data_IF_198138974429
#
_entry.id   IF_198138974429
#
_cell.length_a   1.000
_cell.length_b   1.000
_cell.length_c   1.000
_cell.angle_alpha   90.00
_cell.angle_beta   90.00
_cell.angle_gamma   90.00
#
_symmetry.space_group_name_H-M   'P 1'
#
loop_
_entity.id
_entity.type
_entity.pdbx_description
1 polymer ?
#
# COMPACT_ATOMS: atom_id res chain seq x y z
N UNK A 1 -11.43 -74.56 16.15
CA UNK A 1 -11.79 -72.99 15.74
C UNK A 1 -10.60 -72.51 16.69
N UNK A 2 -10.03 -71.98 15.65
CA UNK A 2 -8.86 -71.36 16.62
C UNK A 2 -8.40 -69.91 14.96
N UNK A 3 -9.23 -68.82 15.37
CA UNK A 3 -8.61 -67.06 14.36
C UNK A 3 -7.65 -67.21 14.63
N UNK A 4 -7.05 -66.61 13.48
CA UNK A 4 -6.14 -66.06 12.81
C UNK A 4 -5.51 -64.39 12.68
N UNK A 5 -5.49 -63.55 13.45
CA UNK A 5 -5.47 -62.30 13.57
C UNK A 5 -4.09 -62.48 13.04
N UNK A 6 -4.43 -60.97 11.71
CA UNK A 6 -3.52 -60.09 10.74
C UNK A 6 -3.30 -58.88 11.36
N UNK A 7 -2.18 -58.36 11.14
CA UNK A 7 -1.77 -56.98 11.17
C UNK A 7 -2.77 -56.13 10.61
N UNK A 8 -3.10 -55.31 10.31
CA UNK A 8 -3.18 -53.39 10.08
C UNK A 8 -2.14 -53.20 8.96
N UNK A 9 -2.62 -52.65 8.12
CA UNK A 9 -2.20 -51.52 7.59
C UNK A 9 -3.50 -50.20 7.30
N UNK A 10 -3.65 -49.49 7.58
CA UNK A 10 -4.26 -48.45 7.43
C UNK A 10 -3.77 -47.35 6.90
N UNK A 11 -4.07 -47.36 5.45
CA UNK A 11 -3.69 -46.57 4.24
C UNK A 11 -4.11 -45.63 4.31
N UNK A 12 -3.90 -44.38 4.86
CA UNK A 12 -4.54 -43.41 5.31
C UNK A 12 -4.39 -42.03 3.75
N UNK A 13 -5.23 -42.27 2.98
CA UNK A 13 -4.84 -41.18 1.98
C UNK A 13 -4.87 -39.85 2.66
N UNK A 14 -4.03 -38.79 2.61
CA UNK A 14 -4.65 -37.42 2.67
C UNK A 14 -4.81 -36.60 1.74
N UNK A 15 -6.54 -36.58 2.07
CA UNK A 15 -6.56 -35.31 0.64
C UNK A 15 -6.26 -34.28 1.28
N UNK A 16 -5.14 -33.75 0.44
CA UNK A 16 -5.08 -32.17 0.86
C UNK A 16 -6.38 -31.20 0.43
N UNK A 17 -7.36 -31.09 1.10
CA UNK A 17 -8.08 -30.08 1.55
C UNK A 17 -7.14 -28.58 1.04
N UNK A 18 -7.92 -28.06 -0.18
CA UNK A 18 -6.84 -26.95 -0.87
C UNK A 18 -7.42 -25.64 0.06
N UNK A 19 -6.63 -25.00 0.47
CA UNK A 19 -6.22 -23.72 1.09
C UNK A 19 -7.08 -22.72 0.56
N UNK A 20 -8.32 -22.87 -0.04
CA UNK A 20 -8.78 -21.61 -0.80
C UNK A 20 -8.67 -20.51 0.59
N UNK A 21 -8.11 -19.47 0.47
CA UNK A 21 -8.22 -18.60 1.16
C UNK A 21 -9.31 -17.36 0.82
N UNK A 22 -10.47 -17.72 1.42
CA UNK A 22 -10.74 -16.29 1.13
C UNK A 22 -10.35 -14.99 0.84
N UNK A 23 -9.75 -14.59 -0.26
CA UNK A 23 -9.79 -13.03 -0.37
C UNK A 23 -11.21 -12.24 0.00
N UNK A 24 -11.00 -12.06 1.60
CA UNK A 24 -12.15 -11.40 1.90
C UNK A 24 -11.64 -10.29 2.73
N UNK A 25 -10.99 -8.95 1.94
CA UNK A 25 -10.98 -7.71 2.69
C UNK A 25 -10.92 -6.56 1.35
N UNK A 26 -11.55 -5.98 1.41
CA UNK A 26 -12.09 -4.65 0.27
C UNK A 26 -13.36 -3.84 0.07
N UNK A 27 -14.51 -4.61 0.38
CA UNK A 27 -15.47 -3.25 0.40
C UNK A 27 -16.07 -2.54 1.12
N UNK A 28 -15.53 -1.58 0.47
CA UNK A 28 -15.35 -0.26 1.00
C UNK A 28 -14.51 1.08 0.24
N UNK A 29 -13.82 0.94 -0.85
CA UNK A 29 -13.50 2.22 -1.26
C UNK A 29 -13.07 1.97 -3.18
N UNK A 30 -14.09 1.22 -3.28
CA UNK A 30 -13.75 1.02 -4.57
C UNK A 30 -14.69 1.64 -5.58
N UNK A 31 -15.54 2.65 -5.36
CA UNK A 31 -16.73 4.07 -5.82
C UNK A 31 -15.55 4.95 -5.93
N UNK A 32 -14.31 5.32 -5.97
CA UNK A 32 -13.47 6.27 -6.07
C UNK A 32 -12.28 6.02 -7.04
N UNK A 33 -11.84 4.79 -7.10
CA UNK A 33 -11.12 4.20 -7.43
C UNK A 33 -11.29 3.92 -8.98
N UNK A 34 -12.51 3.92 -9.47
CA UNK A 34 -13.21 3.17 -10.41
C UNK A 34 -13.09 3.75 -11.69
N UNK A 35 -13.30 5.47 -11.56
CA UNK A 35 -13.10 6.20 -12.23
C UNK A 35 -11.98 7.20 -12.43
N UNK A 36 -10.61 6.93 -12.47
CA UNK A 36 -9.25 7.81 -12.67
C UNK A 36 -8.62 6.85 -13.30
N UNK A 37 -8.41 7.23 -14.88
CA UNK A 37 -7.75 6.79 -15.65
C UNK A 37 -6.31 6.36 -15.62
N UNK A 38 -5.84 7.33 -14.55
CA UNK A 38 -4.21 6.93 -14.14
C UNK A 38 -3.96 6.36 -13.24
N UNK A 39 -4.59 5.86 -12.82
CA UNK A 39 -4.84 4.91 -11.64
C UNK A 39 -4.77 3.09 -11.83
N UNK A 40 -3.31 2.82 -11.94
CA UNK A 40 -2.82 1.70 -12.77
C UNK A 40 -3.35 0.75 -12.04
N UNK A 41 -2.38 -0.83 -12.17
CA UNK A 41 -2.87 -2.03 -11.41
C UNK A 41 -1.81 -1.50 -9.61
N UNK A 42 -2.48 -2.64 -8.92
CA UNK A 42 -2.40 -2.28 -7.27
C UNK A 42 -0.90 -3.28 -7.79
N UNK A 43 0.09 -2.62 -6.54
CA UNK A 43 1.14 -3.24 -6.24
C UNK A 43 1.36 -3.60 -4.96
N UNK A 44 1.65 -4.56 -4.09
CA UNK A 44 2.01 -5.00 -3.78
C UNK A 44 3.24 -4.55 -2.49
N UNK A 45 4.81 -4.43 -2.75
CA UNK A 45 5.18 -3.86 -2.06
C UNK A 45 6.32 -2.50 -3.26
N UNK A 46 6.23 -1.53 -2.77
CA UNK A 46 7.09 0.05 -3.52
C UNK A 46 8.31 -0.03 -2.24
N UNK A 47 9.21 -0.98 -2.68
CA UNK A 47 10.71 -0.70 -2.65
C UNK A 47 11.83 0.60 -3.12
N UNK A 48 12.04 1.38 -2.71
CA UNK A 48 13.09 2.67 -2.62
C UNK A 48 14.77 1.87 -2.21
N UNK A 49 15.53 2.65 -3.37
CA UNK A 49 17.13 2.15 -2.92
C UNK A 49 17.73 3.37 -2.11
N UNK A 50 16.25 4.16 -1.71
CA UNK A 50 16.93 5.50 -0.89
C UNK A 50 15.72 5.92 -0.03
N UNK A 51 15.98 7.53 0.37
CA UNK A 51 14.69 7.93 0.57
C UNK A 51 13.69 8.75 -0.43
N UNK A 52 12.39 8.82 -0.42
CA UNK A 52 11.54 8.60 -1.27
C UNK A 52 12.02 10.14 -2.30
N UNK A 53 11.94 10.33 -3.76
CA UNK A 53 12.61 11.44 -4.30
C UNK A 53 12.14 12.40 -4.71
N UNK A 54 10.48 12.42 -4.50
CA UNK A 54 9.58 13.24 -5.13
C UNK A 54 8.44 12.85 -4.32
N UNK A 55 7.33 13.62 -4.37
CA UNK A 55 5.75 13.32 -4.12
C UNK A 55 5.22 14.99 -5.13
N UNK A 56 3.86 14.04 -4.69
CA UNK A 56 2.96 15.32 -4.98
C UNK A 56 1.39 15.37 -5.01
N UNK A 57 0.51 15.89 -4.46
CA UNK A 57 -0.76 15.67 -3.99
C UNK A 57 -1.83 14.77 -4.78
N UNK A 58 -2.92 13.65 -4.32
CA UNK A 58 -3.84 13.22 -5.07
C UNK A 58 -4.70 14.48 -5.34
N UNK A 59 -4.65 14.94 -6.10
CA UNK A 59 -5.15 15.98 -6.28
C UNK A 59 -6.62 16.40 -4.94
N UNK A 60 -5.97 16.64 -3.95
CA UNK A 60 -6.77 16.81 -2.85
C UNK A 60 -7.53 15.36 -2.25
N UNK A 61 -7.44 14.49 -3.09
CA UNK A 61 -7.73 13.47 -2.06
C UNK A 61 -7.40 12.58 -0.80
N UNK A 62 -7.12 11.47 0.05
CA UNK A 62 -6.91 10.97 0.42
C UNK A 62 -5.79 10.31 -0.07
N UNK A 63 -4.35 10.62 -0.29
CA UNK A 63 -3.26 9.82 -0.93
C UNK A 63 -2.04 11.16 -1.35
N UNK A 64 -1.32 10.40 -1.59
CA UNK A 64 0.11 10.80 -2.47
C UNK A 64 0.49 9.90 -3.69
N UNK A 65 0.48 11.10 -4.60
CA UNK A 65 1.59 10.59 -5.92
C UNK A 65 3.15 10.67 -5.39
N UNK A 66 3.91 9.52 -5.28
CA UNK A 66 4.92 9.29 -4.90
C UNK A 66 6.21 8.81 -6.03
N UNK A 67 7.31 9.41 -6.48
CA UNK A 67 8.15 9.09 -7.29
C UNK A 67 9.16 8.23 -6.80
N UNK A 68 9.34 6.99 -7.51
CA UNK A 68 10.58 6.28 -7.27
C UNK A 68 11.51 6.24 -8.55
N UNK A 69 11.44 6.48 -9.37
CA UNK A 69 12.27 7.21 -10.75
C UNK A 69 12.11 8.48 -11.19
N UNK A 70 12.71 7.88 -12.55
CA UNK A 70 12.15 9.56 -13.34
C UNK A 70 11.05 9.60 -14.11
N UNK A 71 10.31 8.61 -14.04
CA UNK A 71 8.97 7.51 -14.88
C UNK A 71 8.51 6.71 -13.76
N UNK A 72 8.61 6.81 -12.64
CA UNK A 72 8.29 5.64 -12.00
C UNK A 72 7.22 6.26 -11.00
N UNK A 73 6.48 6.69 -11.19
CA UNK A 73 4.97 7.14 -10.15
C UNK A 73 4.27 6.04 -9.82
N UNK A 74 3.88 6.44 -8.38
CA UNK A 74 2.74 5.42 -7.72
C UNK A 74 2.11 6.10 -7.14
N UNK A 75 0.27 6.08 -6.88
CA UNK A 75 -0.26 6.43 -5.62
C UNK A 75 -0.45 5.89 -4.59
N UNK A 76 -0.10 6.45 -3.23
CA UNK A 76 -0.33 5.53 -2.27
C UNK A 76 -1.25 5.97 -1.64
N UNK A 77 -2.26 5.45 -1.21
CA UNK A 77 -3.70 5.89 -0.49
C UNK A 77 -3.15 5.47 0.85
N UNK A 78 -3.75 6.56 1.60
CA UNK A 78 -3.41 6.27 3.25
C UNK A 78 -5.05 6.70 3.62
N UNK A 79 -5.08 5.81 4.97
CA UNK A 79 -5.95 5.57 5.79
C UNK A 79 -6.24 6.78 6.21
N UNK A 80 -8.47 7.39 6.56
CA UNK A 80 -8.29 8.00 6.81
C UNK A 80 -8.14 8.81 8.23
N UNK A 81 -7.13 10.18 8.25
CA UNK A 81 -7.14 10.85 9.60
C UNK A 81 -6.23 11.83 9.09
N UNK A 82 -4.85 11.17 8.49
CA UNK A 82 -3.83 11.34 8.12
C UNK A 82 -3.95 13.26 8.04
N UNK A 83 -3.86 14.13 8.94
CA UNK A 83 -3.72 15.44 9.47
C UNK A 83 -2.94 16.54 8.53
N UNK A 84 -1.39 16.06 7.74
CA UNK A 84 -1.01 17.02 7.32
C UNK A 84 -1.14 16.46 5.53
N UNK A 85 -1.82 16.13 5.47
CA UNK A 85 -2.28 15.77 3.78
C UNK A 85 -3.10 16.99 2.90
N UNK A 86 -3.63 17.94 3.99
CA UNK A 86 -4.02 18.82 3.47
C UNK A 86 -3.27 19.84 2.85
N UNK A 87 -1.64 19.98 2.95
CA UNK A 87 -0.78 20.54 2.32
C UNK A 87 0.85 19.52 3.12
N UNK A 88 0.97 19.20 2.07
CA UNK A 88 1.77 18.20 2.75
C UNK A 88 3.26 18.85 2.39
N UNK A 89 4.60 18.91 2.97
CA UNK A 89 5.99 19.64 2.59
C UNK A 89 6.81 18.61 2.99
N UNK A 90 6.85 17.48 3.39
CA UNK A 90 8.10 16.44 3.45
C UNK A 90 7.01 14.50 3.54
N UNK A 91 7.87 14.35 3.07
CA UNK A 91 7.54 12.67 3.00
C UNK A 91 8.58 11.56 3.70
N UNK A 92 8.39 10.90 4.45
CA UNK A 92 9.15 9.52 4.56
C UNK A 92 8.97 8.43 4.70
N UNK A 93 9.56 7.22 4.35
CA UNK A 93 9.25 5.76 4.78
C UNK A 93 9.29 5.72 6.46
N UNK A 94 8.47 5.53 7.03
CA UNK A 94 8.40 4.72 8.60
C UNK A 94 8.28 2.96 8.49
N UNK A 95 8.98 2.56 7.77
CA UNK A 95 9.24 1.05 7.61
C UNK A 95 9.70 0.63 9.00
N UNK A 96 9.61 -0.46 9.74
CA UNK A 96 9.73 -0.86 10.90
C UNK A 96 10.93 -1.29 10.22
N UNK A 97 12.32 -2.09 11.15
CA UNK A 97 13.20 -2.28 10.88
C UNK A 97 13.98 -2.06 9.57
N UNK A 98 14.17 -0.57 9.47
CA UNK A 98 15.18 -0.19 7.99
C UNK A 98 14.62 -0.97 7.16
N UNK A 99 13.69 -1.47 6.32
CA UNK A 99 13.17 -1.66 4.99
C UNK A 99 13.35 -0.90 3.96
N UNK A 100 13.78 -0.95 2.78
CA UNK A 100 13.20 0.10 2.11
C UNK A 100 12.32 0.56 1.21
N UNK A 101 11.53 -0.76 1.67
CA UNK A 101 9.78 -0.90 0.99
C UNK A 101 8.88 -0.64 1.68
N UNK A 102 7.88 0.37 0.97
CA UNK A 102 6.25 0.38 1.54
C UNK A 102 5.68 -0.66 1.08
N UNK A 103 4.45 -0.96 2.02
CA UNK A 103 3.41 -1.95 1.83
C UNK A 103 2.55 -1.71 2.30
N UNK A 104 1.03 -2.31 2.03
CA UNK A 104 -0.17 -1.80 2.90
C UNK A 104 -0.05 -2.22 4.45
N UNK A 105 -0.38 -1.64 5.64
CA UNK A 105 -0.10 -1.56 6.44
C UNK A 105 1.37 -0.90 6.97
N UNK A 106 2.27 -0.45 6.03
CA UNK A 106 2.68 0.18 6.95
C UNK A 106 2.76 1.69 7.06
N UNK A 107 3.87 2.60 7.72
CA UNK A 107 3.93 3.66 7.85
C UNK A 107 4.05 4.78 6.80
N UNK A 108 4.12 5.89 6.37
CA UNK A 108 4.37 6.95 6.13
C UNK A 108 4.69 8.04 6.95
N UNK A 109 5.91 8.39 7.03
CA UNK A 109 5.92 10.20 7.88
C UNK A 109 5.45 11.60 7.05
N UNK A 110 4.16 12.32 7.55
CA UNK A 110 3.88 13.26 6.54
C UNK A 110 4.12 14.33 7.20
N UNK A 111 4.78 15.43 7.06
CA UNK A 111 5.08 16.62 7.63
C UNK A 111 4.61 17.61 6.57
N UNK A 112 3.47 18.73 7.48
CA UNK A 112 2.73 19.72 6.37
C UNK A 112 4.32 20.97 6.63
N UNK A 113 5.70 20.97 7.42
CA UNK A 113 6.70 21.61 7.93
C UNK A 113 7.60 21.73 6.50
N UNK A 114 8.48 22.90 5.68
CA UNK A 114 9.37 22.21 5.14
C UNK A 114 10.63 21.69 5.80
N UNK A 115 10.93 22.49 7.13
CA UNK A 115 11.63 21.69 7.75
C UNK A 115 11.71 20.81 9.16
N UNK A 116 12.49 20.31 10.09
CA UNK A 116 11.79 19.90 11.02
C UNK A 116 12.30 20.93 12.13
N UNK A 117 11.81 21.09 13.46
CA UNK A 117 11.67 21.88 13.84
C UNK A 117 11.47 21.95 15.47
N UNK A 118 12.39 21.71 16.55
CA UNK A 118 11.60 21.74 17.98
C UNK A 118 10.62 22.08 18.67
N UNK A 119 9.66 22.90 17.76
CA UNK A 119 8.46 23.73 17.90
C UNK A 119 7.45 23.56 17.13
N UNK A 120 7.41 22.17 16.86
CA UNK A 120 6.25 21.67 15.77
C UNK A 120 4.96 21.60 16.67
N UNK A 121 3.81 22.31 16.01
CA UNK A 121 2.57 22.57 16.03
C UNK A 121 1.83 20.56 16.14
N UNK A 122 0.83 20.12 17.30
CA UNK A 122 0.36 19.14 17.22
C UNK A 122 -0.22 19.24 15.40
N UNK A 123 -0.22 17.69 15.17
CA UNK A 123 -0.58 17.36 13.63
C UNK A 123 0.31 18.32 12.59
N UNK A 124 1.02 18.80 12.98
CA UNK A 124 2.32 19.09 12.08
C UNK A 124 2.96 17.98 11.18
N UNK A 125 3.30 16.75 11.78
CA UNK A 125 3.73 15.83 11.25
C UNK A 125 3.08 14.46 12.02
N UNK A 126 2.89 13.54 10.90
CA UNK A 126 2.09 12.45 11.58
C UNK A 126 2.75 11.02 10.66
N UNK A 127 1.77 9.95 11.62
CA UNK A 127 2.52 8.23 10.81
C UNK A 127 0.91 8.02 9.93
N UNK A 128 0.84 8.09 8.36
CA UNK A 128 -0.06 7.94 8.06
C UNK A 128 -0.01 6.04 7.73
N UNK A 129 -1.24 5.81 7.58
CA UNK A 129 -1.04 4.24 7.66
C UNK A 129 -1.56 4.32 6.31
N UNK A 130 -0.49 3.32 5.08
CA UNK A 130 -0.39 3.15 3.81
C UNK A 130 -2.11 1.69 3.76
N UNK A 131 -2.59 2.32 3.04
CA UNK A 131 -4.30 1.68 2.91
C UNK A 131 -3.97 0.72 1.25
N UNK A 132 -3.32 1.18 0.54
CA UNK A 132 -3.44 0.83 -0.60
C UNK A 132 -1.71 1.40 -1.60
N UNK A 133 -1.41 0.74 -2.76
CA UNK A 133 -0.82 1.38 -3.44
C UNK A 133 -1.03 0.58 -5.04
N UNK A 134 -1.46 1.75 -6.06
CA UNK A 134 -1.12 1.76 -7.21
C UNK A 134 -0.03 1.89 -8.14
N UNK A 135 0.10 1.64 -9.81
CA UNK A 135 0.80 2.34 -10.49
C UNK A 135 -0.01 3.63 -10.57
N UNK A 136 0.95 4.83 -11.06
CA UNK A 136 0.12 5.80 -11.80
C UNK A 136 0.74 6.25 -13.22
N UNK A 137 -0.34 6.72 -13.70
CA UNK A 137 0.24 6.90 -15.21
C UNK A 137 -0.62 8.32 -14.91
N UNK A 138 0.56 9.67 -15.14
CA UNK A 138 0.32 10.41 -15.29
C UNK A 138 -0.33 11.43 -16.56
N UNK A 139 -0.12 10.49 -17.80
CA UNK A 139 -0.68 10.65 -18.78
C UNK A 139 -1.92 10.18 -19.28
N UNK A 140 -2.70 9.22 -18.73
CA UNK A 140 -3.38 8.56 -18.60
C UNK A 140 -4.80 9.77 -19.76
N UNK A 141 -4.93 10.19 -18.84
CA UNK A 141 -5.75 11.57 -19.22
C UNK A 141 -5.98 12.02 -20.93
N UNK A 142 -4.58 12.40 -21.05
CA UNK A 142 -4.42 12.94 -22.72
C UNK A 142 -4.49 12.12 -24.08
N UNK A 143 -4.44 10.66 -23.51
CA UNK A 143 -4.32 9.69 -24.45
C UNK A 143 -6.13 9.69 -24.98
N UNK A 144 -7.08 10.17 -24.38
CA UNK A 144 -8.43 10.24 -24.99
C UNK A 144 -8.93 11.02 -25.17
N UNK A 145 -7.59 12.24 -25.94
CA UNK A 145 -8.62 13.14 -26.85
C UNK A 145 -7.46 13.36 -27.98
N UNK A 146 -7.37 11.85 -29.12
CA UNK A 146 -7.12 11.86 -30.23
C UNK A 146 -8.29 11.06 -31.02
#
# INVERSE_FOLDING_TARGET
MKKSTRLLAVATVAALAACATPDSSGTETAVDEADDARIGAEVRNLCFTGNISGFSDYDGKTGLIVRKGPADEYLVKLLPGCAPLSNPQRVGLDTGIGSSCLSRGDDMIVSNRFFASENEAPFDTDRCRVAAIYEWDRTANDVTEE
#
